data_IF_436239479326
#
_entry.id   IF_436239479326
#
_cell.length_a   1.000
_cell.length_b   1.000
_cell.length_c   1.000
_cell.angle_alpha   90.00
_cell.angle_beta   90.00
_cell.angle_gamma   90.00
#
_symmetry.space_group_name_H-M   'P 1'
#
loop_
_entity.id
_entity.type
_entity.pdbx_description
1 polymer ?
#
# COMPACT_ATOMS: atom_id res chain seq x y z
N UNK A 1 57.56 -13.59 -60.70
CA UNK A 1 57.90 -12.69 -60.03
C UNK A 1 56.93 -11.34 -60.36
N UNK A 2 56.23 -10.86 -59.50
CA UNK A 2 55.01 -10.04 -59.41
C UNK A 2 53.65 -10.28 -60.77
N UNK A 3 52.54 -10.28 -59.99
CA UNK A 3 52.11 -9.84 -59.24
C UNK A 3 50.43 -9.48 -59.42
N UNK A 4 49.49 -10.44 -58.27
CA UNK A 4 48.10 -9.96 -59.02
C UNK A 4 47.09 -10.11 -57.60
N UNK A 5 46.38 -9.20 -57.84
CA UNK A 5 45.63 -8.78 -56.68
C UNK A 5 44.37 -9.90 -56.07
N UNK A 6 43.78 -9.49 -54.95
CA UNK A 6 42.93 -10.06 -54.58
C UNK A 6 42.48 -9.55 -53.57
N UNK A 7 40.60 -8.97 -53.61
CA UNK A 7 41.06 -7.75 -52.19
C UNK A 7 40.38 -8.89 -50.98
N UNK A 8 41.11 -8.63 -49.86
CA UNK A 8 39.94 -8.88 -48.65
C UNK A 8 39.67 -8.09 -47.80
N UNK A 9 38.41 -8.43 -47.60
CA UNK A 9 37.55 -7.45 -46.34
C UNK A 9 38.55 -8.24 -45.19
N UNK A 10 38.74 -6.96 -44.49
CA UNK A 10 38.62 -7.39 -42.73
C UNK A 10 37.41 -7.06 -42.02
N UNK A 11 37.08 -7.85 -41.65
CA UNK A 11 36.13 -7.56 -40.64
C UNK A 11 37.05 -7.24 -39.27
N UNK A 12 36.64 -5.51 -39.05
CA UNK A 12 37.25 -5.26 -37.66
C UNK A 12 35.77 -4.84 -36.82
N UNK A 13 36.28 -5.53 -35.68
CA UNK A 13 35.22 -5.62 -34.85
C UNK A 13 35.08 -4.11 -34.07
N UNK A 14 34.29 -3.44 -34.39
CA UNK A 14 33.47 -2.15 -33.22
C UNK A 14 33.25 -2.31 -32.51
N UNK A 15 34.02 -2.77 -31.07
CA UNK A 15 33.94 -2.49 -29.73
C UNK A 15 34.97 -0.99 -29.53
N UNK A 16 34.04 -0.40 -28.89
CA UNK A 16 34.76 0.92 -28.23
C UNK A 16 34.60 2.29 -29.21
N UNK A 17 33.42 3.04 -28.48
CA UNK A 17 33.23 4.42 -28.53
C UNK A 17 31.77 4.70 -28.30
N UNK A 18 31.28 4.56 -26.89
CA UNK A 18 29.95 5.25 -27.04
C UNK A 18 30.54 5.53 -25.24
N UNK A 19 30.77 6.35 -24.66
CA UNK A 19 31.12 7.11 -23.64
C UNK A 19 30.53 8.49 -23.87
N UNK A 20 29.19 8.36 -23.32
CA UNK A 20 28.42 9.48 -23.52
C UNK A 20 27.48 9.77 -21.79
N UNK A 21 28.24 10.12 -21.00
CA UNK A 21 27.64 11.15 -19.75
C UNK A 21 26.39 10.49 -19.63
N UNK A 22 26.24 9.75 -18.50
CA UNK A 22 25.26 8.91 -17.38
C UNK A 22 25.58 10.11 -16.27
N UNK A 23 24.80 10.94 -15.91
CA UNK A 23 24.78 11.52 -14.66
C UNK A 23 24.28 10.64 -13.84
N UNK A 24 25.46 10.00 -13.23
CA UNK A 24 25.58 9.47 -11.89
C UNK A 24 24.28 9.80 -11.09
N UNK A 25 23.31 9.72 -10.79
CA UNK A 25 22.16 9.76 -9.84
C UNK A 25 22.61 8.29 -9.36
N UNK A 26 23.14 8.60 -8.24
CA UNK A 26 23.73 7.10 -7.50
C UNK A 26 22.05 6.39 -6.88
N UNK A 27 21.86 5.61 -7.63
CA UNK A 27 20.67 4.73 -7.40
C UNK A 27 21.20 4.64 -5.53
N UNK A 28 20.20 5.16 -4.98
CA UNK A 28 20.23 4.94 -3.66
C UNK A 28 19.65 3.33 -3.75
N UNK A 29 20.59 2.49 -2.75
CA UNK A 29 20.42 1.36 -2.34
C UNK A 29 19.49 0.91 -1.28
N UNK A 30 18.91 -0.08 -2.04
CA UNK A 30 17.65 -0.78 -0.56
C UNK A 30 18.72 -1.12 0.35
N UNK A 31 18.38 -0.94 1.73
CA UNK A 31 18.82 -1.57 3.00
C UNK A 31 18.83 -2.89 2.84
N UNK A 32 19.95 -3.86 3.19
CA UNK A 32 19.54 -5.47 3.65
C UNK A 32 18.61 -5.88 4.72
N UNK A 33 18.55 -6.80 4.45
CA UNK A 33 17.60 -7.50 5.67
C UNK A 33 18.86 -7.74 6.87
N UNK A 34 18.18 -7.67 7.97
CA UNK A 34 19.40 -7.43 8.89
C UNK A 34 19.92 -6.77 9.59
N UNK A 35 20.05 -5.37 8.51
CA UNK A 35 20.68 -3.82 8.82
C UNK A 35 20.58 -4.06 10.46
N UNK A 36 21.04 -3.50 11.24
CA UNK A 36 21.12 -3.41 12.66
C UNK A 36 20.68 -1.44 12.60
N UNK A 37 19.55 -0.94 13.60
CA UNK A 37 19.46 0.39 13.87
C UNK A 37 19.53 0.33 15.55
N UNK A 38 19.13 2.02 15.76
CA UNK A 38 19.17 1.65 16.84
C UNK A 38 17.41 1.28 17.88
N UNK A 39 18.08 0.23 18.54
CA UNK A 39 17.03 0.13 18.83
C UNK A 39 15.80 -1.04 18.23
N UNK A 40 16.48 -1.37 16.85
CA UNK A 40 15.52 -2.07 15.95
C UNK A 40 16.39 -2.27 15.18
N UNK A 41 15.78 -3.48 14.00
CA UNK A 41 16.59 -4.07 13.01
C UNK A 41 15.55 -4.08 12.08
N UNK A 42 16.19 -3.81 10.65
CA UNK A 42 15.83 -4.40 9.11
C UNK A 42 14.99 -5.74 9.28
N UNK A 43 13.60 -6.21 9.20
CA UNK A 43 13.30 -7.60 9.09
C UNK A 43 12.64 -8.05 8.12
N UNK A 44 12.34 -7.08 7.27
CA UNK A 44 11.95 -7.63 5.95
C UNK A 44 12.19 -6.38 5.29
N UNK A 45 12.53 -6.72 3.63
CA UNK A 45 12.77 -5.98 2.46
C UNK A 45 11.87 -6.50 1.07
N UNK A 46 11.19 -5.36 1.02
CA UNK A 46 10.01 -6.04 -0.48
C UNK A 46 10.56 -4.83 -1.42
N UNK A 47 11.50 -4.83 -2.51
CA UNK A 47 11.59 -3.58 -3.22
C UNK A 47 10.42 -3.86 -4.29
N UNK A 48 10.29 -4.86 -4.65
CA UNK A 48 8.96 -5.26 -5.45
C UNK A 48 7.21 -4.29 -5.25
N UNK A 49 7.45 -4.41 -3.73
CA UNK A 49 6.18 -3.79 -3.00
C UNK A 49 6.80 -1.91 -2.63
N UNK A 50 7.90 -1.69 -2.39
CA UNK A 50 8.00 -0.80 -2.13
C UNK A 50 8.42 -0.67 -0.53
N UNK A 51 8.29 -1.69 0.03
CA UNK A 51 8.00 -1.87 1.36
C UNK A 51 9.67 -2.50 2.56
N UNK A 52 9.70 -1.79 3.77
CA UNK A 52 10.80 -2.36 4.47
C UNK A 52 9.79 -2.42 5.91
N UNK A 53 10.10 -3.40 6.34
CA UNK A 53 9.31 -3.54 7.70
C UNK A 53 11.03 -3.81 8.42
N UNK A 54 10.51 -3.01 9.50
CA UNK A 54 11.65 -2.70 10.88
C UNK A 54 11.19 -3.14 12.61
N UNK A 55 11.60 -4.18 13.18
CA UNK A 55 11.14 -4.34 14.17
C UNK A 55 12.04 -3.92 15.58
N UNK A 56 11.42 -3.55 16.53
CA UNK A 56 12.11 -2.94 17.70
C UNK A 56 12.40 -3.97 19.10
N UNK A 57 13.32 -4.23 19.49
CA UNK A 57 13.68 -5.02 20.82
C UNK A 57 13.27 -4.06 21.84
N UNK A 58 12.32 -5.35 22.34
CA UNK A 58 11.86 -3.99 24.10
C UNK A 58 13.25 -4.25 24.99
N UNK A 59 13.36 -3.72 26.02
CA UNK A 59 12.84 -3.04 26.27
C UNK A 59 13.61 -1.30 26.13
N UNK A 60 13.65 -1.19 25.44
CA UNK A 60 14.46 0.25 24.92
C UNK A 60 13.24 1.16 24.39
N UNK A 61 12.68 2.43 24.84
CA UNK A 61 11.88 3.24 24.51
C UNK A 61 12.83 4.30 23.54
N UNK A 62 12.60 3.27 21.73
CA UNK A 62 13.68 4.80 20.97
C UNK A 62 12.85 5.63 20.86
N UNK A 63 13.01 7.00 21.46
CA UNK A 63 12.12 8.29 20.94
C UNK A 63 12.00 8.78 19.12
N UNK A 64 13.48 8.11 19.25
CA UNK A 64 13.18 8.20 17.48
C UNK A 64 14.60 7.55 17.20
N UNK A 65 14.40 7.02 15.80
CA UNK A 65 14.90 5.61 14.90
C UNK A 65 15.32 6.49 14.04
N UNK A 66 16.73 6.79 13.80
CA UNK A 66 18.04 7.11 12.96
C UNK A 66 18.09 6.41 11.58
N UNK A 67 17.88 6.50 10.81
CA UNK A 67 18.06 5.70 9.14
C UNK A 67 19.14 6.27 8.81
N UNK A 68 19.81 5.84 8.04
CA UNK A 68 20.90 6.09 7.39
C UNK A 68 20.40 6.51 6.10
N UNK A 69 21.34 7.52 5.57
CA UNK A 69 20.99 8.38 3.98
C UNK A 69 22.43 8.63 3.20
N UNK A 70 22.21 8.59 2.14
CA UNK A 70 20.84 8.50 1.21
C UNK A 70 19.61 7.09 1.65
N UNK A 71 18.88 7.48 1.59
CA UNK A 71 17.17 6.76 1.76
C UNK A 71 16.87 6.90 0.56
N UNK A 72 15.91 5.26 0.22
CA UNK A 72 14.93 5.34 -0.98
C UNK A 72 13.76 6.31 -1.06
N UNK A 73 13.16 7.08 -1.55
CA UNK A 73 12.27 7.88 -1.45
C UNK A 73 10.95 7.73 -0.30
N UNK A 74 11.21 8.23 1.01
CA UNK A 74 9.98 7.57 1.57
C UNK A 74 8.75 8.32 1.39
N UNK A 75 7.73 7.62 0.65
CA UNK A 75 6.62 8.13 1.01
C UNK A 75 5.35 7.79 2.09
N UNK A 76 5.86 6.99 3.06
CA UNK A 76 5.02 6.98 4.45
C UNK A 76 5.88 6.33 5.20
N UNK A 77 5.29 6.28 6.37
CA UNK A 77 5.66 5.81 7.54
C UNK A 77 4.35 5.18 8.26
N UNK A 78 4.60 3.98 8.42
CA UNK A 78 3.25 3.73 9.38
C UNK A 78 3.91 2.64 10.96
N UNK A 79 2.97 2.39 12.05
CA UNK A 79 3.04 2.22 13.19
C UNK A 79 2.75 0.33 12.66
N UNK A 80 3.25 -0.58 12.81
CA UNK A 80 2.15 -1.81 12.83
C UNK A 80 1.82 -2.50 14.01
N UNK A 81 0.80 -2.73 14.69
CA UNK A 81 0.29 -2.99 15.92
C UNK A 81 -0.58 -4.11 16.13
N UNK A 82 0.32 -5.48 15.70
CA UNK A 82 -0.67 -6.48 15.48
C UNK A 82 -1.10 -6.33 13.85
N UNK A 83 -2.92 -6.02 13.98
CA UNK A 83 -3.56 -6.15 12.78
C UNK A 83 -3.50 -4.39 12.20
N UNK A 84 -3.62 -3.70 13.11
CA UNK A 84 -3.31 -2.53 12.93
C UNK A 84 -2.37 -1.78 12.39
N UNK A 85 -2.51 -0.51 11.88
CA UNK A 85 -1.35 0.06 11.47
C UNK A 85 -1.78 1.58 11.40
N UNK A 86 -1.20 2.55 11.84
CA UNK A 86 -1.53 3.84 11.68
C UNK A 86 -0.51 4.60 11.01
N UNK A 87 -0.70 5.80 10.59
CA UNK A 87 0.49 6.75 10.28
C UNK A 87 1.46 7.31 11.26
N UNK A 88 2.48 7.73 10.99
CA UNK A 88 3.52 7.93 11.88
C UNK A 88 4.23 9.15 11.14
N UNK A 89 4.67 9.75 12.11
CA UNK A 89 5.48 10.98 11.79
C UNK A 89 6.88 10.64 11.93
N UNK A 90 7.56 11.41 10.48
CA UNK A 90 9.06 11.42 10.73
C UNK A 90 9.51 12.60 10.20
N UNK A 91 10.86 12.86 10.21
CA UNK A 91 11.60 14.05 10.31
C UNK A 91 12.49 13.95 9.76
N UNK A 92 13.30 14.93 8.46
CA UNK A 92 14.69 14.79 8.51
C UNK A 92 15.25 16.09 8.67
N UNK A 93 16.71 16.26 9.61
CA UNK A 93 17.25 17.32 10.06
C UNK A 93 17.45 18.29 8.75
N UNK A 94 18.09 19.87 9.13
CA UNK A 94 18.04 21.00 8.43
C UNK A 94 18.37 20.48 6.67
N UNK A 95 19.94 19.78 6.86
CA UNK A 95 20.50 19.20 5.75
C UNK A 95 20.21 17.79 5.13
N UNK A 96 19.31 17.59 5.59
CA UNK A 96 19.07 16.21 5.65
C UNK A 96 19.64 14.83 5.50
N UNK A 97 20.67 15.03 6.21
CA UNK A 97 21.96 14.05 6.63
C UNK A 97 21.58 12.72 7.80
N UNK A 98 19.97 13.25 7.81
CA UNK A 98 19.51 12.35 9.33
C UNK A 98 18.36 12.77 9.25
N UNK A 99 17.48 11.26 8.79
CA UNK A 99 16.15 11.18 9.27
C UNK A 99 15.02 10.22 10.26
N UNK A 100 14.47 10.70 11.23
CA UNK A 100 14.37 10.60 12.28
C UNK A 100 12.70 9.87 12.37
N UNK A 101 12.18 8.71 12.87
CA UNK A 101 11.27 8.32 12.95
C UNK A 101 10.50 8.89 14.69
N UNK A 102 9.10 9.56 14.81
CA UNK A 102 9.24 9.88 15.92
C UNK A 102 7.74 8.76 16.50
N UNK A 103 8.36 8.42 17.21
CA UNK A 103 7.47 7.89 18.47
C UNK A 103 5.73 8.19 18.78
N UNK A 104 4.97 8.12 18.76
CA UNK A 104 3.69 8.54 18.99
C UNK A 104 3.96 9.18 20.73
N UNK A 105 3.20 10.17 20.36
CA UNK A 105 3.23 11.99 21.47
C UNK A 105 1.74 11.34 22.05
N UNK A 106 1.55 10.34 22.41
CA UNK A 106 0.24 10.51 23.68
C UNK A 106 1.10 9.40 24.27
N UNK A 107 1.19 10.54 25.41
CA UNK A 107 1.08 10.21 26.56
C UNK A 107 1.48 8.71 27.22
N UNK A 108 2.44 7.88 27.20
CA UNK A 108 2.25 6.61 27.34
C UNK A 108 3.12 5.43 27.34
N UNK A 109 4.43 5.53 27.25
CA UNK A 109 5.96 4.99 27.07
C UNK A 109 6.25 3.68 26.10
N UNK A 110 4.46 3.71 25.19
CA UNK A 110 4.65 2.66 24.40
C UNK A 110 5.30 2.76 22.95
N UNK A 111 6.19 1.98 22.66
CA UNK A 111 6.78 2.20 21.24
C UNK A 111 6.13 0.82 20.26
N UNK A 112 5.84 1.26 19.20
CA UNK A 112 5.63 0.44 17.79
C UNK A 112 6.35 -0.78 18.31
N UNK A 113 5.63 -1.62 18.13
CA UNK A 113 7.13 -3.28 18.13
C UNK A 113 7.27 -3.19 16.44
N UNK A 114 6.87 -2.71 15.88
CA UNK A 114 7.00 -3.05 14.38
C UNK A 114 6.55 -1.50 13.66
N UNK A 115 7.32 -1.17 12.41
CA UNK A 115 7.29 -0.27 11.64
C UNK A 115 7.38 -0.43 10.20
N UNK A 116 6.32 -0.14 9.02
CA UNK A 116 6.60 -0.11 8.08
C UNK A 116 7.18 1.17 7.36
N UNK A 117 7.39 1.05 6.90
CA UNK A 117 8.41 1.87 5.33
C UNK A 117 7.59 1.63 4.05
N UNK A 118 7.33 2.66 3.28
CA UNK A 118 6.69 2.81 2.16
C UNK A 118 7.68 3.30 1.71
N UNK A 119 8.31 3.15 0.09
CA UNK A 119 8.84 4.05 -0.67
C UNK A 119 8.44 4.11 -1.90
N UNK A 120 8.80 5.05 -2.87
CA UNK A 120 7.91 4.82 -4.15
C UNK A 120 9.41 6.01 -5.39
N UNK A 121 10.40 5.34 -5.61
CA UNK A 121 11.19 6.69 -6.47
C UNK A 121 10.30 7.00 -7.89
N UNK A 122 9.07 5.91 -7.99
CA UNK A 122 8.30 6.44 -8.97
C UNK A 122 6.78 6.47 -8.94
N UNK A 123 6.05 7.03 -9.85
CA UNK A 123 4.87 6.92 -10.31
C UNK A 123 4.37 5.54 -10.41
N UNK A 124 3.93 4.93 -9.40
CA UNK A 124 3.67 3.07 -9.89
C UNK A 124 2.58 2.77 -9.24
N UNK A 125 2.06 1.16 -10.09
CA UNK A 125 1.44 0.66 -9.30
C UNK A 125 2.12 -0.79 -8.85
N UNK A 126 1.88 -0.76 -7.53
CA UNK A 126 2.66 -2.06 -6.67
C UNK A 126 1.85 -3.27 -7.21
N UNK A 127 2.60 -4.50 -6.96
CA UNK A 127 1.74 -6.07 -6.78
C UNK A 127 0.33 -6.13 -5.93
N UNK A 128 0.89 -5.36 -4.55
CA UNK A 128 -0.79 -4.79 -3.70
C UNK A 128 -1.89 -4.52 -3.91
N UNK A 129 -1.60 -3.67 -5.13
CA UNK A 129 -3.06 -2.98 -5.59
C UNK A 129 -2.51 -1.38 -5.23
N UNK A 130 -2.17 -1.39 -4.22
CA UNK A 130 -1.62 0.28 -4.14
C UNK A 130 -0.68 1.25 -5.32
N UNK A 131 -1.67 1.77 -5.64
CA UNK A 131 -0.97 3.41 -6.59
C UNK A 131 -0.36 4.36 -5.81
N UNK A 132 0.67 4.59 -5.94
CA UNK A 132 1.77 5.75 -5.17
C UNK A 132 2.18 7.05 -6.33
N UNK A 133 1.37 8.19 -6.23
CA UNK A 133 2.49 8.97 -7.30
C UNK A 133 3.23 9.70 -6.53
N UNK A 134 4.35 9.66 -7.08
CA UNK A 134 5.92 10.57 -6.19
C UNK A 134 6.11 11.66 -6.72
N UNK A 135 6.40 12.46 -6.05
CA UNK A 135 6.62 13.98 -6.39
C UNK A 135 7.71 13.86 -7.09
N UNK A 136 8.76 12.96 -7.06
CA UNK A 136 9.65 12.78 -8.01
C UNK A 136 8.74 12.65 -10.10
N UNK A 137 8.07 12.14 -9.92
CA UNK A 137 7.20 12.31 -11.57
C UNK A 137 6.22 12.97 -11.48
N UNK A 138 6.20 13.97 -10.55
CA UNK A 138 5.10 15.22 -10.60
C UNK A 138 5.03 16.53 -11.59
N UNK A 139 4.41 16.68 -12.10
CA UNK A 139 4.44 17.64 -13.17
C UNK A 139 3.87 19.26 -12.31
N UNK A 140 4.57 20.05 -12.28
CA UNK A 140 3.83 21.06 -11.81
C UNK A 140 3.13 21.83 -12.91
N UNK A 141 2.02 22.65 -12.58
CA UNK A 141 1.24 23.19 -13.79
C UNK A 141 1.52 24.44 -12.64
N UNK A 142 2.05 25.86 -13.04
CA UNK A 142 2.27 26.72 -12.09
C UNK A 142 3.59 27.66 -12.31
N UNK A 143 3.90 28.65 -11.30
CA UNK A 143 4.70 28.98 -11.70
C UNK A 143 5.53 29.25 -9.91
N UNK A 144 5.51 28.71 -8.95
CA UNK A 144 6.42 28.70 -8.01
C UNK A 144 6.46 27.04 -7.05
N UNK A 145 5.26 26.84 -7.23
CA UNK A 145 5.43 25.43 -6.57
C UNK A 145 6.53 24.16 -7.65
N UNK A 146 7.33 23.65 -7.24
CA UNK A 146 8.62 23.09 -8.08
C UNK A 146 8.87 21.43 -7.14
N UNK A 147 9.80 20.75 -7.48
CA UNK A 147 10.34 19.36 -7.08
C UNK A 147 11.59 20.25 -6.74
N UNK A 148 11.31 19.79 -5.26
CA UNK A 148 12.67 19.88 -4.53
C UNK A 148 13.60 18.69 -4.49
N UNK A 149 14.31 18.66 -4.58
CA UNK A 149 15.53 17.20 -4.95
C UNK A 149 16.93 17.32 -3.83
N UNK A 150 16.58 16.80 -3.06
CA UNK A 150 17.67 16.44 -2.14
C UNK A 150 17.49 15.00 -1.48
N UNK A 151 18.73 14.15 -1.98
CA UNK A 151 18.74 12.63 -1.78
C UNK A 151 17.96 12.34 -0.25
N UNK A 152 16.95 11.49 -0.69
CA UNK A 152 16.02 10.85 0.61
C UNK A 152 14.77 11.58 0.93
N UNK A 153 15.13 13.25 0.27
CA UNK A 153 13.55 13.92 1.06
C UNK A 153 13.16 15.00 0.12
N UNK A 154 12.86 14.27 -1.40
CA UNK A 154 12.03 14.95 -2.45
C UNK A 154 10.74 14.99 -1.82
N UNK A 155 10.51 15.85 -2.26
CA UNK A 155 8.94 16.59 -2.62
C UNK A 155 8.78 18.17 -3.35
N UNK A 156 7.52 18.02 -3.52
CA UNK A 156 6.80 19.31 -4.03
C UNK A 156 6.99 20.54 -3.01
N UNK A 157 7.57 21.46 -3.31
CA UNK A 157 7.73 22.85 -2.54
C UNK A 157 7.42 23.88 -3.20
N UNK A 158 8.05 25.29 -2.02
CA UNK A 158 7.91 26.21 -2.99
C UNK A 158 6.29 26.64 -3.23
N UNK A 159 5.07 25.53 -3.30
CA UNK A 159 3.89 26.28 -3.32
C UNK A 159 3.01 27.04 -2.67
N UNK A 160 3.79 28.66 -3.16
CA UNK A 160 3.20 29.77 -2.57
C UNK A 160 2.21 30.45 -3.34
N UNK A 161 1.92 29.76 -4.41
CA UNK A 161 0.50 30.72 -4.86
C UNK A 161 -0.70 29.27 -5.01
N UNK A 162 -1.66 29.84 -5.08
CA UNK A 162 -2.97 28.90 -5.25
C UNK A 162 -3.14 28.46 -6.76
N UNK A 163 -2.72 29.48 -7.82
CA UNK A 163 -2.87 28.56 -8.64
C UNK A 163 -2.21 27.48 -9.30
N UNK A 164 -0.94 27.26 -8.84
CA UNK A 164 -0.53 26.17 -9.31
C UNK A 164 -0.90 24.74 -8.67
N UNK A 165 -0.77 24.38 -9.66
CA UNK A 165 -1.17 22.43 -9.15
C UNK A 165 -0.19 21.70 -9.66
N UNK A 166 -0.16 20.67 -9.00
CA UNK A 166 0.45 19.46 -8.70
C UNK A 166 -0.09 17.84 -9.72
N UNK A 167 0.42 17.35 -10.52
CA UNK A 167 -0.72 16.83 -11.66
C UNK A 167 0.20 15.44 -12.33
N UNK A 168 -0.67 14.08 -12.33
CA UNK A 168 0.00 13.09 -12.99
C UNK A 168 -0.67 12.49 -13.84
N UNK A 169 -0.26 12.44 -14.89
CA UNK A 169 -1.42 11.08 -16.28
C UNK A 169 -0.91 10.04 -15.42
N UNK A 170 -2.14 9.21 -15.51
CA UNK A 170 -1.79 7.84 -15.08
C UNK A 170 -2.60 6.74 -15.52
N UNK A 171 -2.19 5.51 -15.83
CA UNK A 171 -2.81 4.71 -16.57
C UNK A 171 -2.84 3.44 -15.79
N UNK A 172 -4.05 2.81 -14.48
CA UNK A 172 -4.04 1.96 -13.95
C UNK A 172 -4.34 0.82 -14.15
N UNK A 173 -3.75 -0.42 -13.93
CA UNK A 173 -3.73 -2.18 -14.14
C UNK A 173 -5.12 -2.56 -13.42
N UNK A 174 -5.26 -1.68 -12.37
CA UNK A 174 -6.61 -2.10 -11.46
C UNK A 174 -7.81 -0.94 -10.98
N UNK A 175 -8.83 -1.39 -11.15
CA UNK A 175 -10.16 -0.50 -11.32
C UNK A 175 -10.71 -1.58 -9.67
N UNK A 176 -11.77 -0.60 -9.51
CA UNK A 176 -11.90 -0.75 -7.86
C UNK A 176 -11.98 0.14 -7.22
N UNK A 177 -12.38 0.12 -5.64
CA UNK A 177 -12.30 1.35 -4.75
C UNK A 177 -11.13 1.22 -4.23
N UNK A 178 -10.21 2.75 -3.59
CA UNK A 178 -9.88 3.26 -3.24
C UNK A 178 -9.74 4.25 -1.97
N UNK A 179 -9.04 3.95 -0.91
CA UNK A 179 -8.80 4.87 -0.02
C UNK A 179 -7.48 5.84 -0.57
N UNK A 180 -8.00 7.37 -0.54
CA UNK A 180 -6.90 8.11 -0.93
C UNK A 180 -6.16 9.21 0.08
N UNK A 181 -5.01 8.74 0.18
CA UNK A 181 -3.91 9.75 1.10
C UNK A 181 -3.08 10.26 0.54
N UNK A 182 -2.35 11.36 0.99
CA UNK A 182 -1.43 11.91 1.42
C UNK A 182 -0.33 12.15 2.12
N UNK A 183 1.03 12.96 1.84
CA UNK A 183 2.15 12.39 2.84
C UNK A 183 2.59 14.08 2.43
N UNK A 184 2.73 15.02 3.44
CA UNK A 184 2.88 16.18 3.30
C UNK A 184 3.81 16.53 4.91
N UNK A 185 3.92 17.38 4.55
CA UNK A 185 4.95 18.79 6.06
C UNK A 185 4.53 20.22 5.33
N UNK A 186 3.91 20.52 6.69
CA UNK A 186 3.98 22.00 6.55
C UNK A 186 4.02 22.61 7.87
N UNK A 187 5.12 24.11 7.95
CA UNK A 187 4.87 24.62 9.04
C UNK A 187 4.47 25.50 9.36
N UNK A 188 3.23 25.48 9.83
CA UNK A 188 2.04 26.51 10.30
C UNK A 188 0.74 26.21 9.00
N UNK A 189 -0.13 27.42 8.98
CA UNK A 189 -1.24 27.38 8.20
C UNK A 189 -2.07 25.93 8.30
N UNK A 190 -2.91 25.70 9.63
CA UNK A 190 -3.58 25.11 9.80
C UNK A 190 -4.94 25.43 9.43
N UNK A 191 -5.88 24.41 8.63
CA UNK A 191 -6.79 24.49 7.73
C UNK A 191 -7.07 25.04 6.20
N UNK A 192 -5.44 24.81 6.08
CA UNK A 192 -5.20 24.99 4.47
C UNK A 192 -6.08 24.04 3.84
N UNK A 193 -6.89 24.44 2.95
CA UNK A 193 -7.51 23.25 2.21
C UNK A 193 -6.99 23.21 0.80
N UNK A 194 -7.38 21.50 0.43
CA UNK A 194 -7.11 21.00 -0.72
C UNK A 194 -8.09 20.17 -1.00
N UNK A 195 -8.06 20.37 -3.11
CA UNK A 195 -8.59 19.34 -3.68
C UNK A 195 -7.58 18.50 -4.32
N UNK A 196 -8.06 16.94 -4.08
CA UNK A 196 -7.68 16.00 -5.46
C UNK A 196 -8.79 15.89 -6.34
N UNK A 197 -8.73 15.87 -7.52
CA UNK A 197 -9.46 15.80 -8.54
C UNK A 197 -8.86 14.91 -9.56
N UNK A 198 -9.61 13.23 -9.56
CA UNK A 198 -8.81 12.07 -10.04
C UNK A 198 -10.35 11.15 -10.84
N UNK A 199 -9.83 10.48 -11.86
CA UNK A 199 -10.91 10.08 -12.69
C UNK A 199 -12.79 10.29 -12.07
N UNK A 200 -12.79 12.07 -12.59
CA UNK A 200 -14.24 12.76 -12.09
C UNK A 200 -14.54 12.77 -11.16
N UNK A 201 -13.98 12.28 -10.10
CA UNK A 201 -14.22 12.60 -8.37
C UNK A 201 -13.23 13.88 -8.13
N UNK A 202 -14.06 14.83 -6.74
CA UNK A 202 -13.31 15.32 -6.27
C UNK A 202 -13.42 15.37 -4.93
N UNK A 203 -12.17 15.07 -4.31
CA UNK A 203 -12.10 15.06 -2.73
C UNK A 203 -11.61 16.14 -2.40
N UNK A 204 -11.56 16.45 -0.76
CA UNK A 204 -11.29 17.92 -0.16
C UNK A 204 -10.66 17.28 0.94
N UNK A 205 -9.65 18.03 1.66
CA UNK A 205 -8.97 17.90 2.85
C UNK A 205 -8.44 19.16 3.30
N UNK A 206 -8.73 19.44 4.61
CA UNK A 206 -8.20 20.33 5.62
C UNK A 206 -6.97 19.96 6.15
N UNK A 207 -5.54 20.34 5.35
CA UNK A 207 -4.43 19.69 6.32
C UNK A 207 -3.97 20.63 7.61
N UNK A 208 -3.63 20.01 8.82
CA UNK A 208 -2.98 20.83 10.03
C UNK A 208 -1.71 21.13 9.51
N UNK A 209 -1.00 21.88 10.54
CA UNK A 209 0.57 22.08 10.55
C UNK A 209 1.42 20.90 11.06
N UNK A 210 2.53 20.28 10.24
CA UNK A 210 3.17 19.49 11.07
C UNK A 210 4.05 19.94 12.16
N UNK A 211 4.44 21.38 11.85
CA UNK A 211 5.78 21.83 13.18
C UNK A 211 6.74 22.13 12.61
N UNK A 212 7.04 21.40 10.93
CA UNK A 212 8.05 21.66 10.58
C UNK A 212 8.42 21.47 9.23
N UNK A 213 8.27 21.96 7.91
CA UNK A 213 8.56 21.98 6.52
C UNK A 213 9.60 20.56 6.53
N UNK A 214 10.34 19.83 7.50
CA UNK A 214 11.41 18.41 7.59
C UNK A 214 10.10 17.63 8.19
N UNK A 215 9.56 17.75 8.98
CA UNK A 215 8.21 17.11 9.73
C UNK A 215 7.15 16.31 9.18
N UNK A 216 7.31 15.73 8.17
CA UNK A 216 6.08 14.71 7.44
C UNK A 216 5.00 13.63 8.24
N UNK A 217 3.67 13.84 7.44
CA UNK A 217 2.83 12.68 8.33
C UNK A 217 1.83 12.21 7.03
N UNK A 218 1.25 11.38 7.13
CA UNK A 218 0.53 11.21 6.01
C UNK A 218 -1.26 11.39 6.96
N UNK A 219 -2.09 11.41 5.83
CA UNK A 219 -3.43 12.07 5.89
C UNK A 219 -4.34 11.58 4.81
N UNK A 220 -5.52 11.14 5.51
CA UNK A 220 -6.36 10.39 4.27
C UNK A 220 -7.03 11.85 4.12
N UNK A 221 -7.79 11.92 2.95
CA UNK A 221 -8.44 12.99 1.83
C UNK A 221 -10.24 11.83 1.87
N UNK A 222 -10.28 10.88 1.63
CA UNK A 222 -10.86 10.45 1.32
C UNK A 222 -11.34 8.89 0.75
N UNK A 223 -12.51 8.43 -0.58
CA UNK A 223 -12.74 7.15 -1.05
C UNK A 223 -13.03 7.56 -2.14
N UNK A 224 -12.59 7.02 -3.32
CA UNK A 224 -13.03 6.54 -4.59
C UNK A 224 -13.48 5.69 -5.41
N UNK A 225 -14.07 5.40 -6.14
CA UNK A 225 -14.34 4.36 -7.15
C UNK A 225 -13.69 4.42 -8.40
N UNK A 226 -12.65 3.52 -9.11
CA UNK A 226 -12.59 3.78 -10.43
C UNK A 226 -13.26 2.54 -10.68
N UNK A 227 -14.24 2.51 -11.95
CA UNK A 227 -14.71 2.29 -12.58
C UNK A 227 -14.35 1.59 -13.42
N UNK A 228 -13.41 1.25 -14.29
CA UNK A 228 -12.61 1.08 -15.22
C UNK A 228 -11.09 0.89 -15.13
N UNK A 229 -10.11 0.90 -15.77
CA UNK A 229 -8.63 0.72 -15.84
C UNK A 229 -8.52 2.10 -16.99
N UNK A 230 -9.29 2.84 -17.35
CA UNK A 230 -8.64 3.83 -18.27
C UNK A 230 -8.01 4.75 -17.69
N UNK A 231 -7.32 5.61 -18.66
CA UNK A 231 -6.14 6.32 -18.15
C UNK A 231 -7.04 7.89 -17.87
N UNK A 232 -6.15 8.32 -16.25
CA UNK A 232 -6.73 9.28 -15.67
C UNK A 232 -5.22 10.50 -15.29
N UNK A 233 -6.54 11.66 -15.32
CA UNK A 233 -5.40 12.74 -14.31
C UNK A 233 -5.38 12.50 -13.14
N UNK A 234 -4.92 12.53 -11.95
CA UNK A 234 -4.67 13.29 -11.16
C UNK A 234 -3.88 14.14 -10.76
N UNK A 235 -4.94 15.51 -10.41
CA UNK A 235 -4.49 16.78 -9.70
C UNK A 235 -4.52 17.53 -8.35
N UNK A 236 -3.66 17.95 -7.71
CA UNK A 236 -3.32 18.05 -6.23
C UNK A 236 -3.57 19.63 -6.03
N UNK A 237 -4.67 20.79 -5.97
CA UNK A 237 -4.47 21.92 -5.89
C UNK A 237 -4.50 22.31 -4.50
N UNK A 238 -4.17 23.57 -3.75
CA UNK A 238 -4.97 24.07 -3.04
C UNK A 238 -6.02 25.30 -3.27
N UNK A 239 -6.62 25.31 -2.07
CA UNK A 239 -8.31 25.93 -2.34
C UNK A 239 -8.10 27.51 -1.51
N UNK A 240 -7.48 27.49 -0.54
CA UNK A 240 -6.88 28.26 0.40
C UNK A 240 -5.57 28.01 0.92
N UNK A 241 -5.11 29.43 1.27
CA UNK A 241 -3.57 29.06 1.91
C UNK A 241 -3.43 30.07 3.40
N UNK A 242 -3.77 29.80 4.64
CA UNK A 242 -3.98 30.89 5.45
C UNK A 242 -2.07 30.90 6.11
N UNK A 243 -1.48 30.00 5.88
CA UNK A 243 -0.02 29.76 5.52
C UNK A 243 1.02 30.16 4.63
N UNK A 244 2.22 30.52 5.17
CA UNK A 244 2.97 30.97 3.60
C UNK A 244 3.10 30.01 2.61
N UNK A 245 3.21 28.93 2.37
CA UNK A 245 2.73 27.75 1.01
C UNK A 245 1.35 27.06 1.43
N UNK A 246 1.42 25.89 0.66
CA UNK A 246 0.08 25.13 0.72
C UNK A 246 1.06 23.85 1.62
N UNK A 247 1.76 23.53 0.90
CA UNK A 247 2.72 22.52 1.92
C UNK A 247 3.79 21.86 1.02
N UNK A 248 4.87 21.17 2.12
CA UNK A 248 5.69 19.79 0.83
C UNK A 248 4.66 18.90 0.45
N UNK A 249 4.65 18.67 -0.51
CA UNK A 249 4.12 17.19 -0.59
C UNK A 249 5.04 16.33 -1.30
N UNK A 250 5.15 14.89 -0.79
CA UNK A 250 5.84 13.70 -0.65
C UNK A 250 5.03 13.02 -2.22
N UNK A 251 4.22 12.51 -1.90
CA UNK A 251 2.85 11.41 -2.86
C UNK A 251 1.54 11.89 -2.22
N UNK A 252 1.30 11.03 -3.35
CA UNK A 252 -0.30 10.76 -3.05
C UNK A 252 -0.23 9.01 -3.40
N UNK A 253 -1.60 8.61 -2.53
CA UNK A 253 -1.65 7.19 -2.40
C UNK A 253 -3.29 6.42 -2.48
N UNK A 254 -3.13 5.72 -3.08
CA UNK A 254 -4.00 5.45 -3.44
C UNK A 254 -4.55 3.65 -2.87
N UNK A 255 -4.96 3.27 -1.69
CA UNK A 255 -4.82 2.05 -1.41
C UNK A 255 -6.24 1.54 -1.67
N UNK A 256 -5.94 0.19 -1.93
CA UNK A 256 -7.67 -0.83 -2.37
C UNK A 256 -7.79 -0.99 -0.76
N UNK A 257 -9.36 -0.64 -1.14
CA UNK A 257 -10.71 -0.51 0.12
C UNK A 257 -11.88 -1.59 0.01
N UNK A 258 -12.63 -1.89 0.96
CA UNK A 258 -13.67 -2.50 0.77
C UNK A 258 -14.82 -1.89 -0.61
N UNK A 259 -15.88 -2.86 -0.98
CA UNK A 259 -16.26 -1.87 -1.75
C UNK A 259 -17.85 -1.58 -1.15
N UNK A 260 -17.92 -2.98 0.15
CA UNK A 260 -18.99 -2.79 1.00
C UNK A 260 -18.87 -1.90 1.93
N UNK A 261 -20.10 -2.52 3.19
CA UNK A 261 -19.71 -1.28 4.47
C UNK A 261 -19.02 -1.66 5.63
N UNK A 262 -18.63 -1.67 6.95
CA UNK A 262 -17.89 -1.94 7.97
C UNK A 262 -18.85 -2.92 8.55
N UNK A 263 -18.16 -3.92 9.08
CA UNK A 263 -18.75 -5.75 9.35
C UNK A 263 -18.91 -5.27 10.93
N UNK A 264 -19.82 -5.26 11.10
CA UNK A 264 -20.50 -5.39 12.76
C UNK A 264 -21.07 -7.01 12.97
N UNK A 265 -20.81 -7.53 14.12
CA UNK A 265 -21.51 -8.21 14.58
C UNK A 265 -23.61 -8.00 14.93
N UNK A 266 -23.76 -9.39 14.31
CA UNK A 266 -25.36 -9.18 14.26
C UNK A 266 -25.74 -9.21 15.57
N UNK A 267 -27.13 -9.27 15.84
CA UNK A 267 -27.35 -9.33 17.27
C UNK A 267 -27.37 -11.22 18.01
N UNK A 268 -27.29 -12.16 16.89
CA UNK A 268 -27.30 -13.37 17.08
C UNK A 268 -26.05 -13.64 17.79
N UNK A 269 -24.95 -12.83 17.08
CA UNK A 269 -23.54 -12.80 17.19
C UNK A 269 -22.60 -13.59 15.90
N UNK A 270 -23.22 -13.79 15.19
CA UNK A 270 -22.66 -14.18 14.11
C UNK A 270 -22.00 -12.64 13.15
N UNK A 271 -21.20 -13.09 12.45
CA UNK A 271 -20.35 -11.92 11.73
C UNK A 271 -20.30 -12.32 10.01
N UNK A 272 -20.66 -12.08 9.33
CA UNK A 272 -20.77 -11.90 7.82
C UNK A 272 -19.62 -11.01 7.20
N UNK A 273 -18.91 -12.28 6.87
CA UNK A 273 -17.79 -11.63 6.23
C UNK A 273 -18.21 -11.82 4.23
N UNK A 274 -19.17 -10.82 3.98
CA UNK A 274 -19.42 -10.50 2.47
C UNK A 274 -17.86 -10.58 1.65
N UNK A 275 -17.62 -10.88 0.28
CA UNK A 275 -16.52 -10.59 -0.70
C UNK A 275 -16.50 -9.68 -0.74
N UNK A 276 -17.26 -8.34 -0.99
CA UNK A 276 -17.53 -6.79 -1.10
C UNK A 276 -16.87 -5.93 0.15
N UNK A 277 -16.73 -6.69 0.99
CA UNK A 277 -16.49 -6.06 2.29
C UNK A 277 -15.16 -6.40 2.22
N UNK A 278 -14.34 -7.30 1.44
CA UNK A 278 -13.07 -7.63 1.40
C UNK A 278 -11.82 -6.06 1.42
N UNK A 279 -10.62 -6.25 1.92
CA UNK A 279 -9.76 -5.72 0.73
C UNK A 279 -8.99 -6.55 0.35
N UNK A 280 -8.42 -5.96 -0.95
CA UNK A 280 -7.46 -7.09 -1.59
C UNK A 280 -6.46 -6.43 -1.70
N UNK A 281 -5.51 -7.40 -1.60
CA UNK A 281 -4.07 -7.01 -1.52
C UNK A 281 -3.61 -7.99 -3.29
N UNK A 282 -4.09 -6.84 -4.18
CA UNK A 282 -3.59 -7.62 -5.62
C UNK A 282 -3.98 -6.63 -6.56
N UNK A 283 -3.17 -6.96 -7.85
CA UNK A 283 -3.77 -6.46 -8.84
C UNK A 283 -5.02 -6.73 -9.56
N UNK A 284 -5.09 -8.23 -9.83
CA UNK A 284 -6.03 -8.82 -10.73
C UNK A 284 -7.39 -9.03 -9.55
N UNK A 285 -7.17 -10.03 -8.76
CA UNK A 285 -8.12 -10.12 -8.00
C UNK A 285 -9.22 -9.15 -7.28
N UNK A 286 -10.12 -9.58 -7.34
CA UNK A 286 -11.09 -7.99 -7.27
C UNK A 286 -12.67 -8.63 -6.66
N UNK A 287 -13.54 -7.73 -6.12
CA UNK A 287 -15.27 -7.94 -6.07
C UNK A 287 -15.90 -8.37 -7.17
N UNK A 288 -16.74 -8.90 -7.65
CA UNK A 288 -17.65 -9.05 -9.26
C UNK A 288 -18.94 -8.82 -8.62
N UNK A 289 -19.38 -7.66 -8.71
CA UNK A 289 -20.68 -7.49 -8.13
C UNK A 289 -21.94 -7.59 -9.10
N UNK A 290 -21.87 -8.80 -10.22
CA UNK A 290 -22.27 -8.99 -10.75
C UNK A 290 -23.33 -10.10 -9.64
N UNK A 291 -24.82 -10.25 -10.25
CA UNK A 291 -25.99 -10.70 -9.19
C UNK A 291 -25.54 -12.14 -9.24
N UNK A 292 -25.18 -12.85 -10.28
CA UNK A 292 -24.80 -14.20 -10.60
C UNK A 292 -23.49 -14.32 -10.18
N UNK A 293 -22.39 -13.65 -9.73
CA UNK A 293 -21.25 -13.73 -9.40
C UNK A 293 -21.34 -13.55 -7.95
N UNK A 294 -21.41 -11.87 -7.42
CA UNK A 294 -21.56 -11.55 -5.38
C UNK A 294 -20.36 -12.43 -5.18
N UNK A 295 -18.93 -12.68 -5.61
CA UNK A 295 -17.46 -12.85 -5.11
C UNK A 295 -16.46 -12.18 -5.51
N UNK A 296 -15.72 -12.62 -4.56
CA UNK A 296 -13.91 -12.35 -5.21
C UNK A 296 -13.72 -13.34 -5.85
N UNK A 297 -12.90 -13.35 -7.21
CA UNK A 297 -13.31 -13.59 -8.21
C UNK A 297 -12.08 -13.17 -8.78
N UNK A 298 -11.27 -13.47 -9.62
CA UNK A 298 -10.33 -13.38 -10.55
C UNK A 298 -8.50 -13.72 -9.90
N UNK A 299 -8.84 -14.63 -8.81
CA UNK A 299 -7.65 -15.13 -8.14
C UNK A 299 -6.65 -15.79 -8.51
N UNK A 300 -5.95 -15.45 -9.61
CA UNK A 300 -4.69 -16.26 -10.81
C UNK A 300 -3.46 -15.86 -10.23
N UNK A 301 -2.98 -14.75 -8.81
CA UNK A 301 -1.96 -15.19 -8.72
C UNK A 301 -1.84 -15.64 -7.08
N UNK A 302 -0.92 -16.91 -7.29
CA UNK A 302 -0.79 -16.89 -5.44
C UNK A 302 -0.41 -16.36 -4.44
N UNK A 303 0.18 -14.69 -5.01
CA UNK A 303 0.70 -13.99 -3.95
C UNK A 303 -0.58 -13.03 -3.64
N UNK A 304 -1.91 -13.09 -4.23
CA UNK A 304 -2.65 -12.20 -4.06
C UNK A 304 -3.36 -12.17 -2.72
N UNK A 305 -3.94 -11.58 -1.96
CA UNK A 305 -4.12 -12.29 -0.40
C UNK A 305 -5.83 -11.06 -0.66
N UNK A 306 -6.92 -11.95 0.31
CA UNK A 306 -7.92 -10.87 0.53
C UNK A 306 -7.95 -10.70 2.43
N UNK A 307 -8.01 -9.97 3.24
CA UNK A 307 -8.60 -9.19 4.52
C UNK A 307 -9.95 -8.61 4.82
N UNK A 308 -10.67 -9.05 5.93
CA UNK A 308 -11.77 -8.61 6.09
C UNK A 308 -11.27 -7.95 7.61
N UNK A 309 -11.72 -6.70 7.36
CA UNK A 309 -11.46 -6.25 8.99
C UNK A 309 -13.21 -5.50 9.36
N UNK A 310 -13.57 -6.17 10.94
CA UNK A 310 -14.50 -6.20 11.52
C UNK A 310 -14.66 -5.92 12.86
N UNK A 311 -15.71 -5.47 13.08
CA UNK A 311 -15.74 -5.73 15.14
C UNK A 311 -16.25 -6.70 15.80
N UNK A 312 -15.53 -6.33 16.86
CA UNK A 312 -16.08 -7.90 17.69
C UNK A 312 -16.70 -7.22 18.71
N UNK A 313 -17.96 -7.34 19.02
CA UNK A 313 -18.83 -6.84 20.59
C UNK A 313 -18.34 -7.92 21.19
N UNK A 314 -18.93 -9.03 20.90
CA UNK A 314 -19.20 -10.28 22.32
C UNK A 314 -18.29 -11.28 21.36
N UNK A 315 -16.60 -11.34 22.29
CA UNK A 315 -16.13 -12.56 22.16
C UNK A 315 -16.02 -13.81 22.44
N UNK A 316 -15.97 -14.76 22.18
CA UNK A 316 -16.17 -16.16 22.10
C UNK A 316 -15.24 -17.26 20.89
N UNK A 317 -15.67 -18.30 21.14
CA UNK A 317 -15.34 -19.26 19.93
C UNK A 317 -16.80 -18.95 18.36
N UNK A 318 -15.93 -19.41 17.43
CA UNK A 318 -16.61 -19.12 16.56
C UNK A 318 -16.32 -20.35 15.53
N UNK A 319 -17.42 -21.13 15.32
CA UNK A 319 -17.01 -21.94 13.85
C UNK A 319 -16.80 -21.21 12.32
N UNK A 320 -16.02 -21.51 11.35
CA UNK A 320 -15.36 -20.51 10.89
C UNK A 320 -16.15 -21.90 9.39
N UNK A 321 -16.72 -20.49 8.61
CA UNK A 321 -17.58 -21.53 7.38
C UNK A 321 -17.02 -20.88 6.34
N UNK A 322 -16.39 -21.13 5.24
CA UNK A 322 -16.14 -20.46 3.91
C UNK A 322 -17.19 -20.94 2.99
N UNK A 323 -18.19 -20.07 1.77
CA UNK A 323 -18.49 -20.33 0.67
C UNK A 323 -17.61 -20.72 -0.40
N UNK A 324 -17.25 -21.58 -1.12
CA UNK A 324 -15.98 -21.15 -2.21
C UNK A 324 -16.68 -21.64 -3.56
N UNK A 325 -16.23 -20.85 -4.77
CA UNK A 325 -16.63 -21.87 -6.25
C UNK A 325 -14.76 -22.09 -6.59
N UNK A 326 -15.12 -23.20 -7.07
CA UNK A 326 -13.85 -23.17 -8.43
C UNK A 326 -14.31 -24.34 -9.67
N UNK A 327 -13.81 -23.78 -10.29
CA UNK A 327 -14.17 -23.83 -11.69
C UNK A 327 -12.95 -26.09 -11.94
N UNK A 328 -14.04 -26.55 -12.73
CA UNK A 328 -13.69 -27.70 -13.35
C UNK A 328 -11.92 -28.05 -13.84
N UNK A 329 -11.44 -28.59 -12.87
CA UNK A 329 -10.06 -28.73 -13.34
C UNK A 329 -9.09 -28.00 -12.82
N UNK A 330 -9.87 -27.07 -11.55
CA UNK A 330 -8.62 -26.20 -10.76
C UNK A 330 -8.68 -26.01 -9.22
N UNK A 331 -9.23 -27.07 -8.75
CA UNK A 331 -9.09 -27.51 -7.31
C UNK A 331 -8.06 -27.93 -6.84
N UNK A 332 -7.48 -27.87 -5.71
CA UNK A 332 -6.55 -28.75 -4.84
C UNK A 332 -5.75 -27.56 -4.88
N UNK A 333 -6.08 -26.01 -4.78
CA UNK A 333 -4.68 -25.01 -4.37
C UNK A 333 -4.86 -25.04 -2.29
N UNK A 334 -3.73 -25.22 -1.72
CA UNK A 334 -3.84 -24.88 -0.59
C UNK A 334 -4.40 -23.63 -0.12
N UNK A 335 -4.93 -23.48 0.82
CA UNK A 335 -5.63 -22.25 1.39
C UNK A 335 -5.35 -21.98 2.68
N UNK A 336 -4.94 -20.65 3.12
CA UNK A 336 -5.18 -20.47 5.08
C UNK A 336 -5.91 -19.16 5.14
N UNK A 337 -7.20 -19.78 6.40
CA UNK A 337 -7.62 -18.45 6.83
C UNK A 337 -7.34 -18.58 8.23
N UNK A 338 -6.57 -17.23 8.39
CA UNK A 338 -5.67 -16.42 9.62
C UNK A 338 -6.58 -14.83 10.29
N UNK A 339 -6.44 -15.82 11.74
CA UNK A 339 -6.93 -14.26 12.53
C UNK A 339 -5.84 -14.23 13.48
N UNK A 340 -5.24 -13.63 14.03
CA UNK A 340 -4.63 -13.35 14.84
C UNK A 340 -3.31 -14.32 14.80
N UNK A 341 -2.81 -15.17 15.93
CA UNK A 341 -2.16 -16.10 15.36
C UNK A 341 -2.90 -17.69 15.13
N UNK A 342 -4.09 -17.87 15.06
CA UNK A 342 -4.67 -18.61 14.30
C UNK A 342 -4.92 -19.27 13.32
N UNK A 343 -4.42 -20.17 13.15
CA UNK A 343 -4.71 -20.38 11.33
C UNK A 343 -5.41 -21.97 11.05
N UNK A 344 -6.54 -21.74 10.18
CA UNK A 344 -7.15 -22.55 9.37
C UNK A 344 -6.88 -23.07 8.01
N UNK A 345 -6.62 -24.35 7.77
CA UNK A 345 -6.27 -24.42 6.52
C UNK A 345 -7.08 -25.96 5.92
N UNK A 346 -7.59 -25.58 4.45
CA UNK A 346 -8.09 -26.37 3.85
C UNK A 346 -7.71 -26.62 2.66
N UNK A 347 -7.82 -27.51 1.70
CA UNK A 347 -7.43 -27.63 0.33
C UNK A 347 -8.72 -27.48 -0.81
N UNK A 348 -9.07 -26.85 -1.66
CA UNK A 348 -10.03 -26.08 -2.41
C UNK A 348 -10.73 -27.04 -2.98
N UNK A 349 -11.84 -27.42 -3.19
CA UNK A 349 -12.38 -28.52 -4.06
C UNK A 349 -13.22 -28.03 -5.21
N UNK A 350 -12.85 -28.76 -6.15
CA UNK A 350 -13.07 -28.60 -7.25
C UNK A 350 -14.95 -28.59 -7.17
N UNK A 351 -15.69 -27.62 -7.56
CA UNK A 351 -17.29 -27.65 -8.09
C UNK A 351 -18.06 -27.20 -8.88
N UNK A 352 -17.06 -28.05 -10.06
CA UNK A 352 -17.36 -27.93 -11.40
C UNK A 352 -17.57 -26.20 -12.47
N UNK A 353 -17.62 -25.45 -11.45
CA UNK A 353 -17.61 -24.07 -12.02
C UNK A 353 -17.88 -23.25 -10.59
N UNK A 354 -16.97 -22.17 -10.99
CA UNK A 354 -16.42 -21.08 -10.36
C UNK A 354 -17.89 -20.49 -9.90
N UNK A 355 -18.90 -20.64 -10.32
CA UNK A 355 -20.46 -19.84 -9.12
C UNK A 355 -21.06 -20.91 -8.40
N UNK A 356 -20.57 -22.30 -8.41
CA UNK A 356 -21.23 -23.52 -8.03
C UNK A 356 -20.90 -23.57 -6.80
N UNK A 357 -21.68 -22.68 -5.72
CA UNK A 357 -21.11 -22.03 -4.23
C UNK A 357 -20.96 -23.61 -3.53
N UNK A 358 -20.44 -23.69 -2.74
CA UNK A 358 -20.41 -24.63 -1.59
C UNK A 358 -19.20 -24.53 -0.76
N UNK A 359 -20.73 -24.37 0.78
CA UNK A 359 -19.55 -24.17 1.85
C UNK A 359 -19.33 -25.55 2.23
N UNK A 360 -17.99 -24.49 3.35
CA UNK A 360 -16.86 -25.38 3.76
C UNK A 360 -16.55 -25.25 5.57
N UNK A 361 -16.90 -26.14 6.34
CA UNK A 361 -16.81 -25.69 7.54
C UNK A 361 -14.64 -25.89 7.55
N UNK A 362 -14.57 -25.18 8.27
CA UNK A 362 -12.66 -25.21 8.62
C UNK A 362 -12.49 -25.40 9.66
N UNK A 363 -13.24 -25.48 10.77
CA UNK A 363 -12.94 -25.47 12.33
C UNK A 363 -13.20 -23.77 13.03
N UNK A 364 -12.61 -23.65 14.11
CA UNK A 364 -13.07 -23.09 15.16
C UNK A 364 -11.49 -21.93 15.19
N UNK A 365 -12.09 -20.58 15.41
CA UNK A 365 -11.25 -20.09 15.90
C UNK A 365 -12.13 -19.21 17.21
N UNK A 366 -10.87 -18.60 18.07
CA UNK A 366 -11.36 -17.71 19.29
C UNK A 366 -11.12 -15.89 19.32
N UNK A 367 -11.99 -15.33 18.77
CA UNK A 367 -11.70 -13.90 19.13
C UNK A 367 -12.31 -12.78 20.10
N UNK A 368 -11.38 -12.29 20.57
CA UNK A 368 -11.59 -11.44 22.22
C UNK A 368 -12.49 -10.18 21.19
N UNK A 369 -12.80 -9.16 21.94
CA UNK A 369 -13.87 -8.14 22.03
C UNK A 369 -12.68 -7.30 20.95
N UNK A 370 -13.26 -5.83 20.29
CA UNK A 370 -12.72 -5.13 19.14
C UNK A 370 -12.53 -5.52 17.95
N UNK A 371 -12.23 -4.23 17.67
CA UNK A 371 -11.39 -4.88 15.77
C UNK A 371 -10.41 -5.93 15.88
N UNK A 372 -10.80 -6.81 14.55
CA UNK A 372 -10.08 -7.71 14.67
C UNK A 372 -10.34 -7.77 12.97
N UNK A 373 -9.45 -8.82 12.05
CA UNK A 373 -8.89 -8.96 10.89
C UNK A 373 -9.00 -10.39 10.70
N UNK A 374 -9.70 -10.90 9.22
CA UNK A 374 -9.53 -12.30 8.82
C UNK A 374 -8.94 -12.59 7.70
N UNK A 375 -7.47 -12.76 7.10
CA UNK A 375 -6.97 -13.32 5.82
C UNK A 375 -7.16 -14.15 5.46
N UNK A 376 -7.08 -14.54 3.98
CA UNK A 376 -7.11 -15.49 3.27
C UNK A 376 -5.86 -15.71 2.52
N UNK A 377 -5.35 -16.23 2.98
CA UNK A 377 -3.90 -16.65 1.76
C UNK A 377 -3.47 -17.90 1.05
N UNK A 378 -3.40 -18.16 -0.15
CA UNK A 378 -3.02 -19.15 -0.97
C UNK A 378 -1.71 -19.57 -0.33
N UNK A 379 -1.26 -20.52 0.10
CA UNK A 379 -0.31 -21.39 -0.11
C UNK A 379 0.43 -22.16 -0.96
N UNK A 380 -0.62 -22.82 -1.97
CA UNK A 380 0.11 -23.21 -3.06
C UNK A 380 -1.48 -23.23 -4.04
N UNK A 381 -1.27 -22.87 -5.37
CA UNK A 381 -2.37 -22.98 -6.55
C UNK A 381 -1.18 -24.14 -7.98
N UNK A 382 -2.07 -25.13 -8.14
CA UNK A 382 -1.64 -26.15 -8.96
C UNK A 382 -2.79 -26.14 -10.22
N UNK A 383 -3.81 -25.08 -9.63
CA UNK A 383 -4.60 -24.79 -11.02
C UNK A 383 -4.36 -23.43 -11.81
N UNK A 384 -5.21 -23.14 -12.98
CA UNK A 384 -5.37 -21.55 -13.59
C UNK A 384 -5.61 -20.61 -12.27
N UNK A 385 -6.56 -20.90 -11.21
CA UNK A 385 -7.00 -19.97 -10.08
C UNK A 385 -7.29 -20.82 -8.93
N UNK A 386 -7.16 -19.74 -7.87
CA UNK A 386 -6.79 -20.08 -6.26
C UNK A 386 -8.53 -21.11 -5.95
N UNK A 387 -9.43 -19.94 -5.84
CA UNK A 387 -11.17 -20.05 -5.79
C UNK A 387 -11.77 -18.90 -5.92
N UNK A 388 -13.09 -18.84 -6.04
CA UNK A 388 -13.84 -17.64 -5.86
C UNK A 388 -14.37 -18.09 -4.20
N UNK A 389 -14.42 -16.62 -3.92
CA UNK A 389 -15.21 -16.45 -2.34
C UNK A 389 -16.30 -16.09 -2.37
N UNK A 390 -17.69 -16.46 -1.96
CA UNK A 390 -18.64 -15.60 -1.61
C UNK A 390 -18.90 -14.75 -0.34
N UNK A 391 -18.50 -15.85 0.18
CA UNK A 391 -18.64 -15.07 1.98
C UNK A 391 -18.05 -16.09 2.97
N UNK A 392 -17.67 -15.47 3.92
CA UNK A 392 -16.82 -16.55 5.33
C UNK A 392 -18.17 -15.92 6.11
N UNK A 393 -18.36 -16.94 7.09
CA UNK A 393 -19.63 -16.99 8.04
C UNK A 393 -18.69 -17.10 9.53
N UNK A 394 -18.74 -16.14 10.31
CA UNK A 394 -18.25 -16.71 11.63
C UNK A 394 -19.21 -16.60 12.72
N UNK A 395 -19.79 -18.10 13.35
CA UNK A 395 -20.69 -18.30 13.83
C UNK A 395 -20.68 -18.86 15.07
N UNK A 396 -20.72 -17.74 16.06
CA UNK A 396 -20.90 -17.73 17.68
C UNK A 396 -21.29 -19.58 17.95
N UNK A 397 -20.10 -20.29 19.02
CA UNK A 397 -20.61 -21.52 19.49
C UNK A 397 -21.58 -21.70 20.40
N UNK A 398 -22.00 -20.38 20.99
CA UNK A 398 -22.88 -20.26 22.08
C UNK A 398 -22.74 -18.66 22.14
N UNK A 399 -24.29 -18.22 22.37
CA UNK A 399 -24.89 -16.83 22.07
C UNK A 399 -23.89 -15.87 23.36
#
# INVERSE_FOLDING_TARGET
>A
MHGISSCGRRWLSLTGLLAAVFHAVAAVGWPQEGLELDGGRVVSVKPELGLIRIEFRPPKAVQSVNLPVPFPHLTSVKIVEGFHSAPLAWQFNQDASRLSLEASSSGGGAMASSLLLEMAEKTTQFPDGRIVFSALDAVVEGSQARLETHPGNHRIGFWTRLEDSVVWNYKPTRWGRYDVEYAFSADGGDGTELEFELAGHKLRAKRPATGSWYRYTTMSVGRVYLAKSDPFQLRVRGLNKPGVAVMNLKAVTLRPAPEGNPIRQSSNGEILLHSRDAITHSVLMRYEPQTNKNCLGYWANPKDRAQWRFQVDRGGEFDVEIWQGCGKGHGGSDVEVRSGDQALRFVVEDTGHFQNWKARSLGRIKLGVGERDLWVNPLRKPGGAVMDIHQIILKPISP
#
